data_IF_396513140191
#
_entry.id   IF_396513140191
#
_cell.length_a   1.000
_cell.length_b   1.000
_cell.length_c   1.000
_cell.angle_alpha   90.00
_cell.angle_beta   90.00
_cell.angle_gamma   90.00
#
_symmetry.space_group_name_H-M   'P 1'
#
loop_
_entity.id
_entity.type
_entity.pdbx_description
1 polymer ?
#
# COMPACT_ATOMS: atom_id res chain seq x y z
N UNK A 1 31.80 5.69 -1.90
CA UNK A 1 30.56 5.89 -1.40
C UNK A 1 29.88 7.00 -0.88
N UNK A 2 28.85 7.52 -0.76
CA UNK A 2 28.52 8.72 -0.20
C UNK A 2 28.15 8.32 0.93
N UNK A 3 28.56 8.74 2.49
CA UNK A 3 28.46 8.02 4.07
C UNK A 3 27.11 8.27 3.84
N UNK A 4 26.58 7.18 5.05
CA UNK A 4 24.70 6.80 5.19
C UNK A 4 24.58 8.09 6.18
N UNK A 5 23.44 8.69 5.81
CA UNK A 5 23.20 10.05 6.38
C UNK A 5 22.53 9.39 7.75
N UNK A 6 22.94 10.58 9.20
CA UNK A 6 22.86 10.46 10.20
C UNK A 6 21.49 10.49 10.82
N UNK A 7 20.94 9.15 10.68
CA UNK A 7 19.27 9.54 11.24
C UNK A 7 19.36 8.84 12.62
N UNK A 8 18.38 9.63 13.44
CA UNK A 8 18.55 9.28 14.63
C UNK A 8 17.62 7.80 15.17
N UNK A 9 18.58 7.23 15.91
CA UNK A 9 18.49 6.02 16.12
C UNK A 9 16.91 5.18 16.97
N UNK A 10 15.87 5.67 16.16
CA UNK A 10 14.92 4.94 16.71
C UNK A 10 14.56 3.59 17.06
N UNK A 11 13.96 3.30 18.29
CA UNK A 11 13.57 1.91 18.47
C UNK A 11 12.42 2.06 18.15
N UNK A 12 11.73 0.84 17.83
CA UNK A 12 10.04 0.34 17.65
C UNK A 12 9.31 1.09 18.94
N UNK A 13 8.87 2.21 18.65
CA UNK A 13 8.20 3.75 19.58
C UNK A 13 6.84 2.76 19.04
N UNK A 14 5.95 1.89 19.95
CA UNK A 14 4.49 1.55 19.19
C UNK A 14 4.04 2.87 18.98
N UNK A 15 3.86 3.52 18.14
CA UNK A 15 2.73 4.95 17.93
C UNK A 15 1.88 4.60 18.72
N UNK A 16 1.05 5.78 19.15
CA UNK A 16 -0.08 6.15 19.00
C UNK A 16 -1.12 6.23 17.98
N UNK A 17 -2.22 5.74 18.20
CA UNK A 17 -3.37 6.14 16.90
C UNK A 17 -3.65 7.14 16.40
N UNK A 18 -3.63 8.47 17.57
CA UNK A 18 -3.58 9.74 17.18
C UNK A 18 -2.14 10.03 16.61
N UNK A 19 -0.93 9.55 16.62
CA UNK A 19 0.41 9.70 15.70
C UNK A 19 0.10 9.17 14.46
N UNK A 20 -0.56 7.81 14.05
CA UNK A 20 -0.93 7.10 13.40
C UNK A 20 -1.86 8.05 12.15
N UNK A 21 -2.80 8.67 12.92
CA UNK A 21 -3.45 9.30 12.20
C UNK A 21 -2.83 10.24 11.47
N UNK A 22 -2.17 11.39 12.48
CA UNK A 22 -1.26 12.32 12.01
C UNK A 22 -0.42 12.05 10.87
N UNK A 23 0.15 11.03 10.87
CA UNK A 23 1.37 10.43 9.57
C UNK A 23 0.41 10.26 8.60
N UNK A 24 -1.48 9.65 8.63
CA UNK A 24 -1.62 9.41 7.61
C UNK A 24 -2.13 10.53 6.72
N UNK A 25 -2.44 11.61 7.44
CA UNK A 25 -2.74 13.06 7.19
C UNK A 25 -1.31 13.66 6.38
N UNK A 26 -0.50 13.61 7.02
CA UNK A 26 1.01 14.24 5.82
C UNK A 26 0.98 13.14 4.91
N UNK A 27 0.45 11.89 5.16
CA UNK A 27 0.99 11.36 3.84
C UNK A 27 -0.06 11.40 2.65
N UNK A 28 -1.07 11.92 2.63
CA UNK A 28 -2.38 12.01 1.98
C UNK A 28 -1.85 13.48 1.43
N UNK A 29 -1.16 14.38 2.14
CA UNK A 29 -0.74 15.45 1.51
C UNK A 29 0.53 15.81 0.59
N UNK A 30 1.35 14.74 1.10
CA UNK A 30 1.84 14.21 -0.45
C UNK A 30 1.77 14.10 -1.51
N UNK A 31 0.49 12.64 -1.45
CA UNK A 31 0.07 12.38 -2.43
C UNK A 31 -0.72 13.24 -3.19
N UNK A 32 -1.17 14.49 -2.85
CA UNK A 32 -2.15 15.67 -3.03
C UNK A 32 -0.87 16.32 -4.06
N UNK A 33 0.54 16.65 -3.47
CA UNK A 33 1.60 17.46 -3.79
C UNK A 33 2.08 16.57 -5.05
N UNK A 34 2.12 15.24 -5.13
CA UNK A 34 2.87 14.77 -6.40
C UNK A 34 1.31 14.24 -7.57
N UNK A 35 0.30 14.74 -7.49
CA UNK A 35 -0.56 14.45 -8.60
C UNK A 35 -0.66 15.77 -9.40
N UNK A 36 0.21 16.44 -9.37
CA UNK A 36 0.94 17.39 -10.36
C UNK A 36 1.53 17.40 -11.25
N UNK A 37 2.70 18.06 -12.37
CA UNK A 37 3.60 17.71 -13.11
C UNK A 37 3.78 16.52 -13.59
N UNK A 38 2.54 15.63 -14.12
CA UNK A 38 2.47 14.22 -14.82
C UNK A 38 1.66 13.39 -14.27
N UNK A 39 0.98 14.13 -13.01
CA UNK A 39 0.30 13.16 -12.31
C UNK A 39 0.67 11.94 -11.53
N UNK A 40 -0.56 11.64 -10.98
CA UNK A 40 -0.29 10.06 -10.13
C UNK A 40 -1.57 9.53 -10.00
N UNK A 41 -1.62 7.88 -9.49
CA UNK A 41 -2.73 7.46 -9.25
C UNK A 41 -3.45 7.43 -8.09
N UNK A 42 -3.76 8.49 -7.96
CA UNK A 42 -4.64 9.54 -6.62
C UNK A 42 -5.49 8.76 -5.91
N UNK A 43 -6.65 8.16 -6.78
CA UNK A 43 -7.90 7.31 -6.02
C UNK A 43 -7.43 6.09 -5.31
N UNK A 44 -6.51 5.57 -5.75
CA UNK A 44 -5.76 4.03 -5.10
C UNK A 44 -5.07 4.49 -3.96
N UNK A 45 -4.02 5.28 -4.22
CA UNK A 45 -2.96 6.04 -3.29
C UNK A 45 -3.78 6.34 -2.16
N UNK A 46 -4.72 7.02 -2.05
CA UNK A 46 -5.47 7.49 -0.93
C UNK A 46 -6.23 6.30 0.01
N UNK A 47 -6.76 5.32 -0.65
CA UNK A 47 -7.37 4.32 0.16
C UNK A 47 -6.65 3.40 1.15
N UNK A 48 -4.80 3.11 0.47
CA UNK A 48 -4.18 2.31 1.11
C UNK A 48 -2.94 3.25 2.12
N UNK A 49 -3.57 4.32 2.61
CA UNK A 49 -2.64 5.34 3.09
C UNK A 49 -2.64 4.63 4.99
N UNK A 50 -3.67 4.46 4.89
CA UNK A 50 -3.89 4.19 6.78
C UNK A 50 -3.50 2.69 6.51
N UNK A 51 -3.44 1.64 5.79
CA UNK A 51 -2.86 0.20 5.72
C UNK A 51 -1.67 0.88 6.08
N UNK A 52 -0.88 1.07 4.68
CA UNK A 52 0.54 1.28 4.25
C UNK A 52 1.10 2.28 5.70
N UNK A 53 0.71 2.79 6.28
CA UNK A 53 1.16 3.83 7.89
C UNK A 53 0.91 2.87 8.83
N UNK A 54 0.05 2.02 9.09
CA UNK A 54 -0.03 0.63 10.01
C UNK A 54 1.01 -0.10 9.79
N UNK A 55 1.28 -0.66 8.82
CA UNK A 55 2.12 -1.89 8.72
C UNK A 55 3.82 -1.55 8.97
N UNK A 56 3.90 -0.09 8.53
CA UNK A 56 5.41 0.23 8.83
C UNK A 56 5.41 0.87 10.18
N UNK A 57 4.72 1.48 11.17
CA UNK A 57 4.35 1.80 12.23
C UNK A 57 4.31 0.89 13.44
N UNK A 58 3.76 0.01 13.32
CA UNK A 58 3.06 -0.44 14.03
C UNK A 58 3.41 -2.19 14.25
N UNK A 59 3.32 -2.68 12.78
CA UNK A 59 3.27 -4.48 12.44
C UNK A 59 4.95 -4.88 12.21
N UNK A 60 5.46 -4.23 10.82
CA UNK A 60 7.14 -4.64 10.49
C UNK A 60 7.72 -4.46 11.52
N UNK A 61 8.70 -5.19 11.28
CA UNK A 61 10.24 -4.88 11.60
C UNK A 61 10.89 -4.03 10.35
N UNK A 62 11.01 -2.65 10.37
CA UNK A 62 11.44 -2.37 9.02
C UNK A 62 11.82 -0.46 9.48
N UNK A 63 12.94 -0.29 9.42
CA UNK A 63 13.56 0.96 9.91
C UNK A 63 14.90 1.14 9.75
N UNK A 64 15.07 2.77 9.28
CA UNK A 64 16.58 3.44 8.85
C UNK A 64 17.80 2.20 8.97
N UNK A 65 17.38 2.26 10.14
CA UNK A 65 18.86 1.32 10.87
C UNK A 65 19.16 -0.01 10.09
N UNK A 66 17.81 -0.68 9.77
CA UNK A 66 18.19 -2.26 9.33
C UNK A 66 17.36 -2.43 7.86
N UNK A 67 17.40 -1.40 6.86
CA UNK A 67 17.34 -1.78 5.74
C UNK A 67 18.02 -2.71 4.58
N UNK A 68 19.21 -2.98 5.36
CA UNK A 68 20.47 -3.80 4.94
C UNK A 68 20.29 -5.04 5.75
N UNK A 69 19.62 -4.96 6.80
CA UNK A 69 19.32 -6.19 6.96
C UNK A 69 18.59 -7.75 6.75
N UNK A 70 18.93 -8.64 6.54
CA UNK A 70 18.37 -10.02 6.19
C UNK A 70 17.30 -10.05 6.89
N UNK A 71 17.26 -9.88 8.07
CA UNK A 71 16.24 -10.51 9.06
C UNK A 71 15.08 -9.45 9.33
N UNK A 72 15.18 -8.30 8.95
CA UNK A 72 14.06 -7.57 8.72
C UNK A 72 13.24 -8.17 7.70
N UNK A 73 11.55 -7.45 8.02
CA UNK A 73 10.23 -7.86 7.49
C UNK A 73 10.42 -7.76 6.11
N UNK A 74 9.61 -7.99 5.20
CA UNK A 74 9.80 -7.71 3.85
C UNK A 74 7.63 -7.06 3.29
N UNK A 75 7.89 -6.07 2.55
CA UNK A 75 6.97 -5.32 1.94
C UNK A 75 6.28 -5.48 0.59
N UNK A 76 6.24 -6.01 -0.44
CA UNK A 76 5.89 -5.77 -1.60
C UNK A 76 4.56 -4.93 -2.01
N UNK A 77 4.15 -4.21 -2.54
CA UNK A 77 3.50 -3.32 -3.23
C UNK A 77 2.90 -4.07 -4.33
N UNK A 78 2.41 -4.97 -4.95
CA UNK A 78 2.00 -5.20 -5.99
C UNK A 78 0.80 -4.69 -6.42
N UNK A 79 -0.11 -3.81 -6.08
CA UNK A 79 -0.70 -3.05 -6.62
C UNK A 79 0.34 -1.58 -7.25
N UNK A 80 1.20 -1.64 -8.24
CA UNK A 80 2.46 -0.44 -7.85
C UNK A 80 1.84 0.77 -7.96
N UNK A 81 1.10 1.01 -8.57
CA UNK A 81 -0.09 2.43 -8.79
C UNK A 81 0.12 3.52 -7.29
N UNK A 82 0.05 2.31 -6.20
CA UNK A 82 -0.10 3.09 -5.16
C UNK A 82 1.14 3.65 -4.63
N UNK A 83 2.34 3.34 -5.31
CA UNK A 83 3.50 4.20 -4.69
C UNK A 83 3.18 5.12 -4.01
N UNK A 84 2.51 6.49 -4.50
CA UNK A 84 2.70 7.70 -3.55
C UNK A 84 2.60 7.39 -2.34
N UNK A 85 1.62 6.60 -1.76
CA UNK A 85 1.13 6.87 -0.57
C UNK A 85 2.57 5.48 0.25
N UNK A 86 3.25 4.94 -0.23
CA UNK A 86 4.56 4.16 0.16
C UNK A 86 5.57 5.51 0.13
N UNK A 87 5.99 5.99 -1.14
CA UNK A 87 7.13 7.27 -0.57
C UNK A 87 6.48 8.19 0.40
N UNK A 88 5.16 8.79 0.52
CA UNK A 88 4.30 9.65 1.41
C UNK A 88 4.88 9.25 2.78
N UNK A 89 4.72 7.77 3.51
CA UNK A 89 4.96 6.89 4.14
C UNK A 89 6.62 6.69 4.74
N UNK A 90 7.14 7.29 3.48
CA UNK A 90 8.83 6.82 3.92
C UNK A 90 9.36 8.35 3.90
N UNK A 91 8.36 8.77 3.88
CA UNK A 91 8.83 10.63 4.08
C UNK A 91 8.56 10.94 5.63
N UNK A 92 7.84 10.30 5.78
CA UNK A 92 7.20 10.88 6.91
C UNK A 92 7.66 9.58 8.49
N UNK A 93 8.63 8.56 7.81
CA UNK A 93 9.72 7.85 8.54
C UNK A 93 10.73 7.95 8.47
N UNK A 94 11.37 9.05 7.96
CA UNK A 94 12.42 9.01 7.58
C UNK A 94 13.22 8.74 6.55
N UNK A 95 12.75 7.35 5.94
CA UNK A 95 13.15 6.39 4.95
C UNK A 95 13.67 7.12 3.67
N UNK A 96 12.76 8.46 3.29
CA UNK A 96 12.89 8.81 2.02
C UNK A 96 13.08 10.68 2.70
N UNK A 97 14.41 11.48 1.68
CA UNK A 97 13.75 12.98 2.08
C UNK A 97 12.65 13.29 1.37
N UNK A 98 12.08 14.69 1.73
CA UNK A 98 10.58 14.97 1.09
C UNK A 98 11.43 15.74 -0.22
N UNK A 99 12.05 15.99 -0.50
CA UNK A 99 12.66 17.19 -1.33
C UNK A 99 12.60 16.63 -2.99
N UNK A 100 13.13 14.89 -2.37
CA UNK A 100 12.87 14.00 -3.65
C UNK A 100 11.13 13.67 -4.39
N UNK A 101 10.15 14.15 -3.45
CA UNK A 101 8.67 13.81 -3.90
C UNK A 101 8.39 14.74 -5.25
N UNK A 102 9.68 15.93 -5.23
CA UNK A 102 9.38 17.21 -6.20
C UNK A 102 10.00 16.62 -7.51
N UNK A 103 11.22 15.74 -7.44
CA UNK A 103 11.63 15.14 -8.60
C UNK A 103 10.50 13.89 -9.12
N UNK A 104 9.48 13.61 -9.12
CA UNK A 104 8.10 12.93 -9.71
C UNK A 104 8.46 13.08 -11.17
N UNK A 105 8.86 11.77 -11.81
CA UNK A 105 8.66 12.11 -12.61
C UNK A 105 10.04 12.89 -13.69
N UNK A 106 11.12 12.97 -12.98
CA UNK A 106 12.16 13.24 -13.11
C UNK A 106 13.48 11.78 -13.71
N UNK A 107 14.10 12.56 -14.97
CA UNK A 107 15.17 11.88 -15.66
C UNK A 107 16.40 11.48 -14.43
N UNK A 108 16.73 12.48 -13.61
CA UNK A 108 17.71 12.82 -12.81
C UNK A 108 17.26 11.76 -11.06
N UNK A 109 15.91 11.48 -11.37
CA UNK A 109 15.84 10.74 -9.87
C UNK A 109 15.04 9.48 -10.42
N UNK A 110 14.39 8.53 -9.23
CA UNK A 110 13.66 7.11 -9.35
C UNK A 110 12.25 7.25 -8.89
N UNK A 111 11.67 8.34 -8.46
CA UNK A 111 10.63 8.76 -8.14
C UNK A 111 9.68 8.63 -9.16
N UNK A 112 8.87 7.59 -9.55
CA UNK A 112 8.29 7.10 -10.57
C UNK A 112 6.81 6.77 -10.47
N UNK A 113 5.87 6.71 -11.48
CA UNK A 113 4.43 6.19 -11.41
C UNK A 113 4.41 4.80 -10.17
N UNK A 114 5.28 4.27 -10.49
CA UNK A 114 5.43 2.63 -9.82
C UNK A 114 6.77 2.35 -8.99
N UNK A 115 7.05 1.03 -8.03
CA UNK A 115 7.89 1.37 -6.99
C UNK A 115 9.11 0.66 -7.86
N UNK A 116 10.56 1.60 -7.51
CA UNK A 116 11.91 0.99 -8.54
C UNK A 116 12.39 0.70 -7.16
N UNK A 117 13.35 0.03 -7.15
CA UNK A 117 14.32 -0.64 -6.48
C UNK A 117 15.67 0.14 -6.29
N UNK A 118 15.78 1.33 -7.04
CA UNK A 118 16.83 2.58 -6.69
C UNK A 118 16.26 3.18 -5.46
N UNK A 119 15.06 2.91 -4.99
CA UNK A 119 14.85 3.54 -3.37
C UNK A 119 14.90 2.66 -2.62
N UNK A 120 15.66 2.87 -1.44
CA UNK A 120 15.82 2.51 -0.99
C UNK A 120 14.63 1.85 -0.05
N UNK A 121 14.61 0.62 0.74
CA UNK A 121 13.28 -0.25 1.32
C UNK A 121 12.38 -0.40 0.19
N UNK A 122 12.37 -0.30 -1.00
CA UNK A 122 11.61 -0.92 -2.16
C UNK A 122 12.06 -2.08 -2.51
N UNK A 123 11.35 -3.11 -2.37
CA UNK A 123 12.04 -4.62 -2.47
C UNK A 123 12.08 -4.63 -4.34
N UNK A 124 11.05 -4.47 -4.83
CA UNK A 124 10.71 -5.23 -5.87
C UNK A 124 9.99 -3.99 -7.34
N UNK A 125 10.39 -3.82 -8.24
CA UNK A 125 9.96 -2.75 -9.07
C UNK A 125 8.62 -3.63 -9.34
N UNK A 126 7.25 -3.13 -9.57
CA UNK A 126 5.84 -3.60 -9.30
C UNK A 126 5.16 -2.79 -10.85
N UNK A 127 4.13 -3.29 -10.79
CA UNK A 127 2.91 -2.66 -11.72
C UNK A 127 2.23 -3.27 -12.59
N UNK A 128 3.13 -4.55 -12.89
CA UNK A 128 2.06 -5.88 -13.59
C UNK A 128 1.76 -6.34 -12.24
N UNK A 129 0.12 -6.40 -12.55
CA UNK A 129 -0.70 -6.85 -11.65
C UNK A 129 -0.72 -8.35 -11.69
N UNK A 130 -0.71 -9.09 -10.78
CA UNK A 130 -0.91 -10.27 -10.46
C UNK A 130 -0.04 -10.93 -10.19
N UNK A 131 1.66 -10.19 -10.36
CA UNK A 131 2.98 -11.36 -10.26
C UNK A 131 3.91 -11.21 -8.97
N UNK A 132 3.45 -10.26 -8.08
CA UNK A 132 4.37 -9.92 -7.00
C UNK A 132 3.47 -10.91 -6.04
N UNK A 133 2.34 -11.70 -5.98
CA UNK A 133 2.02 -12.41 -5.04
C UNK A 133 2.90 -13.51 -5.64
N UNK A 134 3.33 -14.15 -6.68
CA UNK A 134 4.32 -15.53 -6.50
C UNK A 134 5.65 -15.11 -6.06
N UNK A 135 6.43 -13.74 -6.25
CA UNK A 135 7.08 -13.29 -5.86
C UNK A 135 7.52 -13.50 -4.08
N UNK A 136 6.31 -12.70 -3.71
CA UNK A 136 6.33 -12.93 -1.63
C UNK A 136 6.28 -14.04 -1.61
N UNK A 137 5.90 -15.24 -2.83
CA UNK A 137 5.58 -17.00 -1.73
C UNK A 137 6.73 -17.40 -2.18
N UNK A 138 7.94 -16.87 -2.81
CA UNK A 138 8.96 -17.30 -3.03
C UNK A 138 9.90 -16.68 -2.22
N UNK A 139 10.23 -15.81 -1.72
CA UNK A 139 10.62 -14.84 -0.68
C UNK A 139 9.78 -15.70 0.68
N UNK A 140 8.84 -15.75 1.04
CA UNK A 140 8.44 -16.45 2.29
C UNK A 140 8.66 -18.05 2.59
N UNK A 141 9.17 -18.51 1.28
CA UNK A 141 9.24 -20.05 1.41
C UNK A 141 11.32 -20.05 1.63
N UNK A 142 11.76 -18.90 0.95
CA UNK A 142 13.27 -19.48 0.68
C UNK A 142 13.54 -18.87 2.73
N UNK A 143 12.71 -17.56 3.36
CA UNK A 143 12.70 -17.48 5.04
C UNK A 143 12.50 -19.24 5.67
N UNK A 144 11.22 -19.74 5.44
CA UNK A 144 10.82 -20.72 6.14
C UNK A 144 12.04 -21.71 5.74
N UNK A 145 12.72 -21.82 5.09
CA UNK A 145 13.77 -23.19 4.15
C UNK A 145 14.74 -22.44 5.17
N UNK A 146 15.22 -21.14 5.30
CA UNK A 146 16.38 -21.00 5.98
C UNK A 146 16.22 -20.76 7.70
N UNK A 147 14.72 -21.03 7.90
CA UNK A 147 14.40 -21.24 9.65
C UNK A 147 14.58 -19.48 10.25
N UNK A 148 14.28 -18.95 9.31
CA UNK A 148 14.25 -16.94 9.53
C UNK A 148 12.74 -17.04 10.34
N UNK A 149 12.70 -15.85 10.87
CA UNK A 149 11.27 -15.34 11.49
C UNK A 149 10.45 -14.04 10.71
N UNK A 150 11.50 -13.67 9.57
CA UNK A 150 10.85 -12.21 9.10
C UNK A 150 9.61 -12.88 8.60
N UNK A 151 8.55 -11.79 8.71
CA UNK A 151 7.33 -11.56 8.08
C UNK A 151 7.37 -10.95 6.72
N UNK A 152 5.96 -11.57 5.66
CA UNK A 152 6.14 -11.10 4.23
C UNK A 152 4.71 -10.49 4.26
N UNK A 153 4.79 -9.13 3.95
CA UNK A 153 3.70 -8.93 3.92
C UNK A 153 3.44 -8.22 1.80
N UNK A 154 2.22 -8.98 1.13
CA UNK A 154 2.20 -8.54 -0.55
C UNK A 154 0.93 -7.90 -0.28
N UNK A 155 0.84 -6.46 -0.24
CA UNK A 155 -0.71 -5.62 -0.74
C UNK A 155 -0.75 -5.69 -1.87
N UNK A 156 -1.68 -6.08 -2.16
CA UNK A 156 -3.35 -6.25 -3.32
C UNK A 156 -4.20 -5.46 -3.76
N UNK A 157 -4.27 -5.03 -4.92
CA UNK A 157 -5.64 -4.34 -5.02
C UNK A 157 -7.02 -5.48 -5.02
N UNK A 158 -7.99 -5.04 -4.94
CA UNK A 158 -8.96 -6.10 -5.34
C UNK A 158 -9.26 -6.22 -6.91
N UNK A 159 -8.78 -4.87 -7.70
CA UNK A 159 -9.12 -5.35 -8.96
C UNK A 159 -8.07 -6.56 -9.55
N UNK A 160 -7.01 -6.42 -8.98
CA UNK A 160 -5.89 -7.39 -9.21
C UNK A 160 -6.31 -8.69 -9.10
N UNK A 161 -7.55 -9.40 -8.09
CA UNK A 161 -7.57 -10.65 -7.81
C UNK A 161 -8.46 -11.04 -8.90
N UNK A 162 -8.64 -10.31 -10.24
CA UNK A 162 -9.24 -10.65 -11.07
C UNK A 162 -8.09 -11.54 -12.28
N UNK A 163 -6.73 -11.37 -11.54
CA UNK A 163 -5.57 -11.79 -12.47
C UNK A 163 -5.48 -13.35 -11.85
N UNK A 164 -5.50 -14.16 -12.17
CA UNK A 164 -5.14 -15.83 -12.07
C UNK A 164 -4.28 -15.80 -11.30
N UNK A 165 -3.32 -15.40 -11.18
CA UNK A 165 -1.45 -15.25 -10.92
C UNK A 165 -1.84 -15.48 -9.39
N UNK A 166 -2.57 -14.31 -8.78
CA UNK A 166 -2.75 -14.18 -7.54
C UNK A 166 -3.71 -15.56 -6.85
N UNK A 167 -4.48 -16.29 -7.81
CA UNK A 167 -4.69 -17.37 -7.05
C UNK A 167 -3.95 -18.89 -7.10
N UNK A 168 -3.23 -18.68 -8.16
CA UNK A 168 -2.29 -19.83 -7.75
C UNK A 168 -1.41 -19.39 -7.16
N UNK A 169 -0.77 -18.48 -6.68
CA UNK A 169 -0.35 -17.62 -5.30
C UNK A 169 -0.40 -18.76 -4.55
N UNK A 170 -1.57 -18.19 -4.32
CA UNK A 170 -2.28 -18.52 -2.89
C UNK A 170 -2.16 -20.27 -2.66
N UNK A 171 -2.64 -20.71 -3.65
CA UNK A 171 -2.71 -22.57 -3.70
C UNK A 171 -1.03 -22.77 -3.70
N UNK A 172 0.08 -22.25 -4.22
CA UNK A 172 1.57 -22.89 -3.71
C UNK A 172 1.55 -22.28 -1.87
N UNK A 173 1.38 -21.13 -1.69
CA UNK A 173 1.47 -20.20 -0.77
C UNK A 173 0.57 -21.07 0.95
N UNK A 174 -0.28 -21.67 0.49
CA UNK A 174 -1.06 -22.71 1.15
C UNK A 174 -0.47 -24.08 1.38
N UNK A 175 -0.10 -24.82 -0.05
CA UNK A 175 0.66 -25.98 0.07
C UNK A 175 1.76 -25.81 0.63
N UNK A 176 2.67 -24.91 0.84
CA UNK A 176 3.87 -24.81 1.42
C UNK A 176 3.64 -24.39 3.13
N UNK A 177 2.96 -24.23 3.38
CA UNK A 177 2.09 -23.66 4.82
C UNK A 177 3.10 -22.41 5.37
N UNK A 178 2.68 -21.08 4.21
CA UNK A 178 3.59 -20.21 4.64
C UNK A 178 2.50 -18.81 5.79
N UNK A 179 2.48 -19.43 6.67
CA UNK A 179 2.04 -18.67 7.89
C UNK A 179 2.80 -17.75 7.99
N UNK A 180 4.19 -17.44 7.57
CA UNK A 180 4.96 -16.12 7.88
C UNK A 180 4.68 -15.36 6.22
N UNK A 181 3.68 -15.77 5.18
CA UNK A 181 3.05 -14.76 4.35
C UNK A 181 1.64 -14.33 4.94
N UNK A 182 1.60 -12.98 4.56
CA UNK A 182 0.24 -12.12 4.54
C UNK A 182 0.14 -11.12 3.47
N UNK A 183 -0.84 -11.75 2.35
CA UNK A 183 -1.74 -10.96 1.88
C UNK A 183 -2.94 -10.26 2.50
N UNK A 184 -2.38 -8.55 1.73
CA UNK A 184 -3.62 -7.70 2.70
C UNK A 184 -4.05 -6.99 1.13
N UNK A 185 -5.26 -6.88 1.18
CA UNK A 185 -5.98 -6.69 0.05
C UNK A 185 -7.07 -5.50 0.29
N UNK A 186 -6.51 -4.34 -0.39
CA UNK A 186 -6.97 -3.01 -0.37
C UNK A 186 -8.09 -3.09 -0.91
N UNK A 187 -9.22 -3.00 -0.48
CA UNK A 187 -11.14 -3.61 -1.01
C UNK A 187 -11.44 -2.39 -1.15
N UNK A 188 -10.95 -1.47 -2.01
CA UNK A 188 -11.39 -0.17 -2.58
C UNK A 188 -12.95 -0.33 -3.43
N UNK A 189 -12.93 -1.25 -3.69
CA UNK A 189 -14.46 -1.75 -4.74
C UNK A 189 -13.89 -1.09 -6.37
N UNK A 190 -12.82 -0.87 -6.68
CA UNK A 190 -12.55 -0.08 -7.61
C UNK A 190 -11.36 -0.80 -8.52
N UNK A 191 -11.57 -0.94 -9.77
CA UNK A 191 -10.66 -1.65 -10.89
C UNK A 191 -10.55 -0.05 -12.27
N UNK A 192 -9.27 0.53 -12.02
CA UNK A 192 -8.98 1.60 -12.53
C UNK A 192 -10.64 2.62 -12.32
N UNK A 193 -10.87 2.54 -13.81
CA UNK A 193 -12.30 3.51 -13.57
C UNK A 193 -13.85 2.88 -13.74
N UNK A 194 -14.12 1.51 -13.40
CA UNK A 194 -15.14 0.74 -13.07
C UNK A 194 -15.16 0.38 -11.15
N UNK A 195 -16.52 -0.25 -11.63
CA UNK A 195 -16.27 -0.87 -10.14
C UNK A 195 -16.22 -2.03 -10.19
N UNK A 196 -15.69 -2.97 -9.36
CA UNK A 196 -14.91 -4.29 -9.43
C UNK A 196 -16.39 -5.35 -9.61
N UNK A 197 -17.44 -5.09 -8.81
CA UNK A 197 -18.58 -5.61 -9.12
C UNK A 197 -19.37 -5.78 -10.24
N UNK A 198 -19.22 -4.20 -10.82
CA UNK A 198 -20.13 -4.08 -12.44
C UNK A 198 -19.43 -4.66 -13.30
N UNK A 199 -17.49 -5.09 -12.89
CA UNK A 199 -17.04 -5.61 -14.40
C UNK A 199 -16.81 -7.16 -14.19
N UNK A 200 -15.85 -7.65 -12.79
CA UNK A 200 -16.26 -8.82 -12.90
C UNK A 200 -16.29 -9.22 -11.40
N UNK A 201 -17.27 -9.58 -10.80
CA UNK A 201 -17.86 -9.59 -9.39
C UNK A 201 -16.66 -10.52 -8.59
N UNK A 202 -16.09 -10.43 -7.43
CA UNK A 202 -15.28 -10.43 -6.14
C UNK A 202 -15.92 -11.18 -5.52
N UNK A 203 -17.23 -10.62 -5.19
CA UNK A 203 -18.15 -11.26 -3.54
C UNK A 203 -18.78 -12.88 -4.12
N UNK A 204 -18.72 -13.76 -2.51
CA UNK A 204 -18.12 -13.71 -1.67
C UNK A 204 -16.67 -13.84 -1.46
N UNK A 205 -15.84 -12.71 -1.59
CA UNK A 205 -14.38 -12.58 -1.55
C UNK A 205 -13.59 -13.79 -0.52
N UNK A 206 -14.51 -13.28 0.74
CA UNK A 206 -13.79 -14.28 2.08
C UNK A 206 -13.98 -15.51 1.98
N UNK A 207 -14.95 -16.24 1.61
CA UNK A 207 -14.92 -17.48 1.09
C UNK A 207 -14.22 -17.54 0.34
N UNK A 208 -13.93 -16.75 -0.69
CA UNK A 208 -13.00 -17.51 -1.82
C UNK A 208 -11.26 -18.32 -1.16
N UNK A 209 -11.36 -16.93 -0.68
CA UNK A 209 -9.80 -17.15 0.10
C UNK A 209 -9.75 -18.47 1.20
N UNK A 210 -10.73 -18.36 2.05
CA UNK A 210 -10.73 -20.01 2.98
C UNK A 210 -10.95 -20.95 2.11
N UNK A 211 -11.59 -21.72 1.04
CA UNK A 211 -12.15 -22.31 0.25
C UNK A 211 -10.62 -22.30 -0.57
N UNK A 212 -9.48 -21.73 -0.92
CA UNK A 212 -8.22 -21.89 -1.05
C UNK A 212 -7.02 -22.21 -0.11
N UNK A 213 -7.59 -22.28 1.35
CA UNK A 213 -6.83 -23.19 2.54
C UNK A 213 -6.48 -21.51 3.06
N UNK A 214 -6.66 -20.23 2.76
CA UNK A 214 -5.90 -19.13 3.62
C UNK A 214 -6.64 -19.27 5.17
N UNK A 215 -5.86 -18.30 6.36
CA UNK A 215 -6.73 -17.85 7.21
C UNK A 215 -6.89 -16.34 7.02
N UNK A 216 -8.42 -16.08 6.86
CA UNK A 216 -8.67 -14.66 6.61
C UNK A 216 -9.13 -13.75 7.84
N UNK A 217 -9.57 -12.84 7.82
CA UNK A 217 -9.85 -11.47 8.41
C UNK A 217 -10.66 -10.73 7.40
N UNK A 218 -11.54 -9.95 7.72
CA UNK A 218 -12.22 -9.20 7.24
C UNK A 218 -11.91 -7.79 8.01
N UNK A 219 -11.55 -6.65 7.69
CA UNK A 219 -11.64 -5.50 8.40
C UNK A 219 -12.08 -3.71 8.01
N UNK A 220 -12.50 -3.04 8.91
CA UNK A 220 -12.04 -1.48 7.93
C UNK A 220 -10.92 -1.19 7.86
N UNK A 221 -10.26 -1.03 7.06
CA UNK A 221 -8.80 -0.73 6.52
C UNK A 221 -8.35 0.75 6.71
N UNK A 222 -9.80 1.04 7.34
CA UNK A 222 -9.49 2.92 7.86
C UNK A 222 -9.44 3.04 9.47
N UNK A 223 -9.51 1.52 9.76
CA UNK A 223 -9.40 2.01 11.65
C UNK A 223 -8.46 1.22 12.09
N UNK A 224 -7.37 2.27 12.83
CA UNK A 224 -6.25 1.66 13.14
C UNK A 224 -6.36 0.53 14.66
N UNK A 225 -7.80 0.88 15.57
CA UNK A 225 -7.68 -0.15 16.75
C UNK A 225 -8.15 -1.40 15.84
N UNK A 226 -8.76 -1.30 14.65
CA UNK A 226 -9.43 -2.85 14.08
C UNK A 226 -7.71 -3.41 12.79
N UNK A 227 -7.49 -2.62 12.32
CA UNK A 227 -5.90 -2.76 12.27
C UNK A 227 -4.73 -3.50 12.99
N UNK A 228 -4.80 -2.79 14.50
CA UNK A 228 -4.15 -3.76 15.04
C UNK A 228 -4.41 -4.74 15.79
N UNK A 229 -5.96 -5.34 16.15
CA UNK A 229 -6.66 -6.48 16.77
C UNK A 229 -6.42 -6.89 15.63
N UNK A 230 -6.43 -6.99 14.27
CA UNK A 230 -6.18 -7.86 13.37
C UNK A 230 -4.99 -8.75 13.34
N UNK A 231 -3.53 -7.72 13.36
CA UNK A 231 -2.63 -7.94 12.97
C UNK A 231 -1.80 -8.64 14.45
N UNK A 232 -2.15 -8.04 16.06
CA UNK A 232 -2.07 -8.72 17.05
C UNK A 232 -2.06 -10.36 16.96
N UNK A 233 -3.14 -10.98 16.37
CA UNK A 233 -3.65 -11.85 16.25
C UNK A 233 -2.42 -13.21 14.94
N UNK A 234 -1.84 -12.34 14.79
CA UNK A 234 -0.72 -13.01 13.67
C UNK A 234 0.27 -14.27 14.54
N UNK A 235 0.69 -15.17 14.02
CA UNK A 235 -0.20 -15.52 12.73
C UNK A 235 -1.76 -16.08 12.91
N UNK A 236 -2.80 -15.78 12.02
CA UNK A 236 -4.12 -16.40 12.66
C UNK A 236 -4.55 -17.62 12.77
N UNK A 237 -3.85 -18.26 12.00
CA UNK A 237 -3.83 -19.76 12.48
C UNK A 237 -2.48 -20.36 11.49
N UNK A 238 -1.45 -21.42 12.38
CA UNK A 238 -0.27 -22.03 12.51
C UNK A 238 -0.30 -22.47 11.08
N UNK A 239 0.40 -22.58 10.24
CA UNK A 239 0.68 -23.61 8.51
C UNK A 239 -0.61 -22.99 7.83
N UNK A 240 -1.38 -21.73 8.07
CA UNK A 240 -1.87 -21.05 7.02
C UNK A 240 -1.31 -19.71 6.52
N UNK A 241 -1.57 -20.09 5.06
CA UNK A 241 -1.11 -18.47 4.65
C UNK A 241 -2.15 -16.96 5.32
N UNK A 242 -2.17 -16.29 5.46
CA UNK A 242 -2.77 -15.59 6.29
C UNK A 242 -2.70 -14.36 5.36
N UNK A 243 -4.60 -13.84 5.09
CA UNK A 243 -5.49 -12.82 4.53
C UNK A 243 -5.72 -11.79 5.59
N UNK A 244 -5.97 -10.62 5.38
CA UNK A 244 -6.47 -9.66 4.98
C UNK A 244 -6.96 -9.02 4.32
N UNK A 245 -8.53 -8.87 4.44
CA UNK A 245 -9.55 -7.85 3.25
C UNK A 245 -9.89 -6.75 3.98
N UNK A 246 -8.97 -6.18 3.91
CA UNK A 246 -9.13 -4.24 4.04
C UNK A 246 -10.06 -3.45 3.54
N UNK A 247 -11.16 -3.70 4.09
CA UNK A 247 -12.32 -2.68 3.45
C UNK A 247 -12.31 -1.11 3.68
N UNK A 248 -12.02 -0.48 2.35
CA UNK A 248 -11.57 0.93 2.57
C UNK A 248 -12.37 1.62 1.47
N UNK A 249 -11.92 3.10 1.71
CA UNK A 249 -12.46 3.87 0.92
C UNK A 249 -11.79 4.89 -0.44
N UNK A 250 -11.75 4.49 -1.85
CA UNK A 250 -11.49 4.73 -2.87
C UNK A 250 -11.62 6.23 -2.67
N UNK A 251 -10.55 6.96 -2.24
CA UNK A 251 -9.98 8.58 -2.13
C UNK A 251 -10.05 9.24 -1.04
N UNK A 252 -9.71 8.18 -0.15
CA UNK A 252 -10.04 8.45 1.37
C UNK A 252 -9.45 10.13 1.59
N UNK A 253 -10.74 10.87 2.32
CA UNK A 253 -10.18 12.14 2.70
C UNK A 253 -10.26 13.68 1.80
N UNK A 254 -10.62 13.44 0.72
CA UNK A 254 -10.98 14.31 -0.05
C UNK A 254 -12.21 13.59 -0.60
N UNK A 255 -13.53 14.52 -0.32
CA UNK A 255 -15.30 14.55 -0.62
C UNK A 255 -15.35 14.54 -2.20
N UNK A 256 -14.25 15.61 -3.25
CA UNK A 256 -14.56 15.62 -4.23
C UNK A 256 -13.70 14.36 -5.45
N UNK A 257 -13.08 13.61 -4.77
CA UNK A 257 -12.34 12.28 -5.25
C UNK A 257 -13.36 11.39 -4.59
N UNK A 258 -13.43 10.90 -3.51
CA UNK A 258 -13.78 10.12 -2.54
C UNK A 258 -15.46 8.65 -3.50
N UNK A 259 -14.81 7.95 -3.48
CA UNK A 259 -15.49 6.97 -4.51
C UNK A 259 -16.13 7.06 -6.05
N UNK A 260 -15.28 7.78 -6.67
CA UNK A 260 -15.00 8.52 -7.88
C UNK A 260 -14.32 7.44 -9.07
N UNK A 261 -15.29 7.08 -9.80
CA UNK A 261 -14.52 6.11 -10.43
C UNK A 261 -13.25 6.65 -11.90
N UNK A 262 -13.87 7.99 -12.22
CA UNK A 262 -13.46 8.73 -13.06
C UNK A 262 -12.26 9.41 -12.29
N UNK A 263 -11.85 9.56 -11.21
CA UNK A 263 -10.66 9.90 -10.40
C UNK A 263 -9.44 9.10 -10.05
N UNK A 264 -9.59 8.11 -10.67
CA UNK A 264 -8.34 6.95 -10.66
C UNK A 264 -7.03 7.63 -11.08
N UNK A 265 -6.64 7.95 -12.15
CA UNK A 265 -5.47 8.81 -12.24
C UNK A 265 -5.72 10.34 -12.31
N UNK A 266 -5.14 11.50 -11.81
CA UNK A 266 -5.47 12.76 -11.73
C UNK A 266 -3.92 13.68 -12.23
N UNK A 267 -3.77 14.81 -13.24
CA UNK A 267 -3.30 15.48 -13.12
C UNK A 267 -3.37 17.12 -12.98
N UNK A 268 -3.04 17.58 -11.56
CA UNK A 268 -4.42 18.88 -11.26
C UNK A 268 -3.15 19.80 -11.50
N UNK A 269 -3.61 21.20 -11.31
CA UNK A 269 -3.49 22.26 -11.71
C UNK A 269 -2.87 22.89 -10.47
N UNK A 270 -1.47 23.81 -10.15
CA UNK A 270 -1.07 24.34 -9.10
C UNK A 270 -2.49 24.83 -8.33
N UNK A 271 -3.35 25.72 -8.55
CA UNK A 271 -4.84 25.92 -7.92
C UNK A 271 -5.16 24.57 -7.29
N UNK A 272 -6.06 23.95 -7.96
CA UNK A 272 -6.20 22.67 -7.77
C UNK A 272 -5.77 21.71 -6.54
N UNK A 273 -4.16 21.86 -6.33
CA UNK A 273 -3.43 21.43 -5.37
C UNK A 273 -3.95 21.98 -4.32
N UNK A 274 -3.83 23.34 -4.01
CA UNK A 274 -3.78 24.08 -3.07
C UNK A 274 -5.53 23.90 -2.48
N UNK A 275 -6.20 24.13 -3.11
CA UNK A 275 -7.69 23.66 -2.95
C UNK A 275 -8.03 22.11 -2.30
N UNK A 276 -7.25 21.38 -2.91
CA UNK A 276 -7.71 19.95 -2.66
C UNK A 276 -6.57 19.83 -0.99
N UNK A 277 -5.69 20.38 -0.90
CA UNK A 277 -4.95 20.68 0.54
C UNK A 277 -6.08 21.05 1.57
N UNK A 278 -6.58 22.19 1.22
CA UNK A 278 -7.33 22.69 2.21
C UNK A 278 -8.82 21.90 2.11
N UNK A 279 -9.28 21.66 1.04
CA UNK A 279 -10.73 20.30 1.55
C UNK A 279 -10.13 19.02 2.56
N UNK A 280 -8.32 18.93 2.19
CA UNK A 280 -8.34 17.56 3.36
C UNK A 280 -7.97 18.04 4.54
N UNK A 281 -8.17 19.38 5.13
CA UNK A 281 -8.18 19.91 6.46
C UNK A 281 -9.76 20.37 6.74
N UNK A 282 -10.60 20.08 6.10
CA UNK A 282 -12.01 20.45 6.26
C UNK A 282 -12.22 21.79 6.05
N UNK A 283 -11.51 22.74 4.93
CA UNK A 283 -11.49 24.29 5.15
C UNK A 283 -12.07 24.59 4.28
N UNK A 284 -12.29 23.94 2.81
CA UNK A 284 -13.01 23.81 1.49
C UNK A 284 -13.64 22.95 0.98
N UNK A 285 -14.39 22.96 -0.03
CA UNK A 285 -14.92 21.90 -1.08
C UNK A 285 -14.45 21.98 -2.12
N UNK A 286 -13.31 21.47 -3.01
CA UNK A 286 -12.94 21.44 -4.34
C UNK A 286 -13.81 21.17 -5.50
N UNK A 287 -14.13 22.07 -6.35
CA UNK A 287 -14.53 21.67 -7.71
C UNK A 287 -13.36 21.79 -8.70
N UNK A 288 -13.17 20.66 -8.71
CA UNK A 288 -11.69 19.34 -9.91
C UNK A 288 -12.87 19.61 -11.25
N UNK A 289 -11.79 20.58 -12.52
CA UNK A 289 -12.38 21.27 -13.69
C UNK A 289 -10.90 20.47 -14.52
N UNK A 290 -9.77 19.70 -13.76
CA UNK A 290 -8.92 18.95 -14.82
C UNK A 290 -9.18 17.63 -15.32
N UNK A 291 -8.70 17.66 -16.44
CA UNK A 291 -8.77 16.12 -17.18
C UNK A 291 -8.55 14.90 -16.52
N UNK A 292 -9.03 13.72 -16.58
CA UNK A 292 -9.11 12.32 -15.98
C UNK A 292 -8.34 11.40 -17.00
N UNK A 293 -7.29 10.81 -17.03
CA UNK A 293 -7.07 9.90 -17.61
C UNK A 293 -8.36 8.62 -17.53
N UNK A 294 -9.59 8.50 -18.77
CA UNK A 294 -10.36 7.10 -18.56
C UNK A 294 -9.76 5.85 -19.19
N UNK A 295 -9.96 5.09 -18.63
CA UNK A 295 -9.40 3.75 -19.59
C UNK A 295 -10.88 3.20 -19.88
N UNK A 296 -11.04 2.80 -20.85
CA UNK A 296 -13.21 2.27 -21.54
C UNK A 296 -12.10 1.03 -22.00
#
# INVERSE_FOLDING_TARGET
MPGKPNWPKCKPTQYSNLHMQKTALNVREHIIRMATDGGCFIGASLSAVDLIVYLYTDFLNVNADNLDDPDRDYLFLSKGHDVPALYGTFVELGLLEKERLTHHLSLTDHIYWHPNTHILGVEFHSGSLGHLPSVAVGVAMDIKIRGGNNKVVCILGDGELNEGTCWEAMLVANAYKLDNLIFVVDRNQFQANVRTEELIPLEPLQDKFEAFGAAVKRIDGHDFAALKQAFDAYPFQKDKVNVVIADTIRGKGLPSIQERADRWFCNFSAEEVDQLLLELHGQATTELTSETLIVR
#
